data_IF_486218104449
#
_entry.id   IF_486218104449
#
_cell.length_a   1.000
_cell.length_b   1.000
_cell.length_c   1.000
_cell.angle_alpha   90.00
_cell.angle_beta   90.00
_cell.angle_gamma   90.00
#
_symmetry.space_group_name_H-M   'P 1'
#
loop_
_entity.id
_entity.type
_entity.pdbx_description
1 polymer ?
#
# COMPACT_ATOMS: atom_id res chain seq x y z
N UNK A 1 14.06 -16.13 -16.63
CA UNK A 1 13.19 -14.60 -16.81
C UNK A 1 12.94 -13.88 -15.37
N UNK A 2 13.03 -12.72 -15.58
CA UNK A 2 12.72 -12.21 -14.03
C UNK A 2 11.26 -12.48 -13.70
N UNK A 3 11.28 -11.87 -12.35
CA UNK A 3 10.23 -12.04 -11.60
C UNK A 3 9.38 -10.72 -11.77
N UNK A 4 8.19 -10.71 -11.77
CA UNK A 4 7.22 -10.01 -12.09
C UNK A 4 6.20 -9.62 -11.16
N UNK A 5 6.22 -8.63 -10.65
CA UNK A 5 5.78 -7.91 -9.28
C UNK A 5 4.37 -6.84 -9.53
N UNK A 6 3.41 -7.38 -9.20
CA UNK A 6 2.23 -6.53 -9.40
C UNK A 6 1.80 -5.82 -8.25
N UNK A 7 1.88 -4.13 -8.46
CA UNK A 7 1.84 -3.52 -7.37
C UNK A 7 0.71 -2.65 -7.37
N UNK A 8 -0.09 -2.73 -6.06
CA UNK A 8 -1.53 -2.59 -5.87
C UNK A 8 -2.12 -1.81 -4.65
N UNK A 9 -2.36 -0.33 -5.04
CA UNK A 9 -2.40 0.37 -3.98
C UNK A 9 -2.58 1.57 -4.04
N UNK A 10 -2.43 2.47 -3.06
CA UNK A 10 -3.22 3.89 -3.24
C UNK A 10 -1.80 4.83 -3.64
N UNK A 11 -1.69 5.94 -3.12
CA UNK A 11 -0.74 6.76 -3.06
C UNK A 11 0.35 6.37 -3.12
N UNK A 12 0.60 5.74 -1.62
CA UNK A 12 1.67 5.33 -1.31
C UNK A 12 2.67 4.46 -2.09
N UNK A 13 1.54 3.63 -2.73
CA UNK A 13 1.70 2.31 -4.16
C UNK A 13 2.31 3.67 -5.39
N UNK A 14 1.66 4.53 -6.04
CA UNK A 14 1.96 5.39 -6.52
C UNK A 14 3.14 6.11 -7.03
N UNK A 15 3.31 6.08 -5.50
CA UNK A 15 4.87 7.82 -4.97
C UNK A 15 4.46 8.75 -5.31
N UNK A 16 3.30 8.71 -4.17
CA UNK A 16 3.35 10.50 -3.92
C UNK A 16 3.54 10.60 -3.00
N UNK A 17 4.87 11.77 -3.24
CA UNK A 17 5.78 11.93 -2.26
C UNK A 17 5.21 13.26 -0.90
N UNK A 18 3.89 13.78 -1.54
CA UNK A 18 3.25 14.70 -0.63
C UNK A 18 3.99 15.90 -0.91
N UNK A 19 3.10 17.05 -0.19
CA UNK A 19 3.52 18.23 -0.66
C UNK A 19 3.63 19.13 0.94
N UNK A 20 4.48 19.99 1.10
CA UNK A 20 4.77 20.62 2.69
C UNK A 20 3.81 20.88 3.19
N UNK A 21 2.87 20.74 4.34
CA UNK A 21 2.02 21.90 4.77
C UNK A 21 0.68 21.72 4.01
N UNK A 22 0.65 20.51 3.00
CA UNK A 22 -0.62 20.93 2.47
C UNK A 22 -0.93 19.44 2.44
N UNK A 23 -2.88 19.72 2.38
CA UNK A 23 -3.54 18.39 2.42
C UNK A 23 -4.18 17.90 1.52
N UNK A 24 -4.00 16.55 0.86
CA UNK A 24 -4.67 16.05 -0.75
C UNK A 24 -4.17 16.88 -1.84
N UNK A 25 -2.89 17.39 -1.93
CA UNK A 25 -2.76 17.92 -2.82
C UNK A 25 -1.32 16.54 -2.85
N UNK A 26 -1.06 15.93 -4.82
CA UNK A 26 -0.60 15.07 -5.09
C UNK A 26 0.46 15.54 -5.43
N UNK A 27 1.56 14.95 -5.15
CA UNK A 27 3.07 15.51 -5.76
C UNK A 27 3.95 13.69 -6.12
N UNK A 28 3.26 12.90 -6.79
CA UNK A 28 3.52 11.97 -7.66
C UNK A 28 5.10 12.14 -8.44
N UNK A 29 6.00 10.76 -7.86
CA UNK A 29 7.16 10.86 -8.66
C UNK A 29 7.77 9.86 -8.72
N UNK A 30 8.40 9.26 -9.99
CA UNK A 30 8.64 8.41 -10.67
C UNK A 30 9.66 7.23 -9.51
N UNK A 31 9.88 7.57 -8.45
CA UNK A 31 10.50 6.64 -7.50
C UNK A 31 9.72 6.15 -6.51
N UNK A 32 8.62 5.36 -6.32
CA UNK A 32 7.71 4.96 -5.67
C UNK A 32 8.66 3.64 -5.12
N UNK A 33 7.86 2.98 -4.36
CA UNK A 33 8.39 1.71 -3.64
C UNK A 33 8.46 1.00 -4.57
N UNK A 34 7.92 0.41 -5.86
CA UNK A 34 8.03 -0.69 -6.93
C UNK A 34 9.22 -0.02 -7.88
N UNK A 35 9.94 0.92 -7.87
CA UNK A 35 11.04 1.41 -8.44
C UNK A 35 12.13 0.74 -7.61
N UNK A 36 11.98 0.92 -6.54
CA UNK A 36 12.91 0.50 -5.55
C UNK A 36 12.99 -0.89 -6.08
N UNK A 37 12.17 -1.44 -5.59
CA UNK A 37 11.68 -3.44 -6.02
C UNK A 37 12.61 -3.57 -6.73
N UNK A 38 12.44 -3.30 -8.07
CA UNK A 38 13.18 -3.60 -9.21
C UNK A 38 14.29 -3.47 -8.57
N UNK A 39 14.92 -2.75 -8.36
CA UNK A 39 16.67 -2.42 -8.46
C UNK A 39 17.19 -3.39 -7.29
N UNK A 40 16.48 -4.07 -6.36
CA UNK A 40 16.53 -4.74 -4.67
C UNK A 40 16.47 -5.99 -5.22
N UNK A 41 15.39 -6.55 -6.13
CA UNK A 41 15.06 -8.05 -6.56
C UNK A 41 15.50 -8.47 -8.14
N UNK A 42 16.15 -7.11 -8.35
CA UNK A 42 16.19 -7.72 -10.22
C UNK A 42 15.25 -8.09 -10.73
N UNK A 43 13.67 -7.35 -10.97
CA UNK A 43 12.10 -8.13 -10.95
C UNK A 43 12.11 -6.81 -11.76
N UNK A 44 10.73 -7.18 -12.64
CA UNK A 44 9.97 -6.27 -13.36
C UNK A 44 9.05 -6.08 -12.15
N UNK A 45 8.94 -4.78 -11.76
CA UNK A 45 7.75 -4.10 -10.81
C UNK A 45 6.51 -3.28 -11.55
N UNK A 46 5.41 -3.40 -11.97
CA UNK A 46 4.30 -2.97 -12.35
C UNK A 46 3.67 -2.39 -11.28
N UNK A 47 3.25 -0.97 -11.54
CA UNK A 47 3.12 0.15 -10.18
C UNK A 47 1.57 0.25 -10.78
N UNK A 48 0.79 0.08 -9.87
CA UNK A 48 -0.78 0.20 -10.45
C UNK A 48 -1.64 1.30 -9.07
N UNK A 49 -1.01 1.53 -8.39
CA UNK A 49 -0.89 2.75 -7.39
C UNK A 49 -1.74 3.86 -8.02
N UNK A 50 -2.55 4.14 -7.26
CA UNK A 50 -3.90 5.33 -7.42
C UNK A 50 -4.14 6.04 -6.55
N UNK A 51 -3.81 7.51 -6.01
CA UNK A 51 -3.86 8.67 -5.22
C UNK A 51 -4.99 9.06 -5.02
N UNK A 52 -5.31 8.41 -3.29
CA UNK A 52 -6.88 8.97 -2.93
C UNK A 52 -7.72 7.78 -2.96
N UNK A 53 -7.20 6.79 -3.64
CA UNK A 53 -8.27 5.42 -3.76
C UNK A 53 -8.24 4.31 -2.29
N UNK A 54 -9.75 4.47 -1.88
CA UNK A 54 -9.64 2.84 -1.22
C UNK A 54 -9.96 1.74 -1.98
N UNK A 55 -10.32 0.96 -1.13
CA UNK A 55 -11.00 -0.88 -1.86
C UNK A 55 -12.11 0.03 -2.53
N UNK A 56 -13.25 0.69 -2.47
CA UNK A 56 -13.87 0.91 -3.75
C UNK A 56 -13.79 1.35 -4.79
N UNK A 57 -13.10 2.09 -4.83
CA UNK A 57 -12.74 3.24 -5.70
C UNK A 57 -11.61 1.87 -6.67
N UNK A 58 -10.92 0.87 -6.03
CA UNK A 58 -9.99 0.08 -6.68
C UNK A 58 -10.76 -0.78 -7.66
N UNK A 59 -11.58 -1.38 -6.91
CA UNK A 59 -12.38 -2.49 -7.36
C UNK A 59 -12.98 -2.08 -8.26
N UNK A 60 -13.77 -1.08 -8.22
CA UNK A 60 -13.73 -0.41 -9.82
C UNK A 60 -13.10 -0.36 -11.07
N UNK A 61 -11.90 0.44 -10.33
CA UNK A 61 -10.50 0.16 -11.33
C UNK A 61 -10.05 -0.52 -11.88
N UNK A 62 -10.28 -2.09 -10.81
CA UNK A 62 -9.88 -3.32 -11.23
C UNK A 62 -10.97 -3.87 -12.68
N UNK A 63 -12.05 -3.48 -12.87
CA UNK A 63 -13.36 -3.95 -13.39
C UNK A 63 -13.28 -3.12 -14.70
N UNK A 64 -12.73 -1.62 -14.59
CA UNK A 64 -12.50 -1.68 -15.77
C UNK A 64 -11.28 -1.80 -16.95
N UNK A 65 -10.80 -2.69 -16.46
CA UNK A 65 -9.37 -3.92 -16.73
C UNK A 65 -8.02 -2.71 -17.27
N UNK A 66 -8.07 -1.70 -15.98
CA UNK A 66 -7.15 -1.12 -15.95
C UNK A 66 -5.80 -1.39 -15.28
N UNK A 67 -5.70 -2.87 -14.50
CA UNK A 67 -4.48 -3.35 -13.75
C UNK A 67 -4.84 -4.71 -14.87
N UNK A 68 -3.38 -4.94 -15.32
CA UNK A 68 -2.66 -5.60 -16.10
C UNK A 68 -2.28 -7.26 -15.20
N UNK A 69 -2.59 -8.01 -15.09
CA UNK A 69 -1.65 -9.19 -14.17
C UNK A 69 -1.06 -10.18 -14.91
N UNK A 70 -0.99 -10.09 -16.20
CA UNK A 70 -0.02 -11.07 -17.14
C UNK A 70 1.06 -11.20 -17.02
N UNK A 71 1.05 -12.94 -16.31
CA UNK A 71 2.94 -13.06 -16.03
C UNK A 71 3.05 -12.64 -14.68
N UNK A 72 2.25 -12.46 -13.91
CA UNK A 72 2.53 -11.87 -12.51
C UNK A 72 3.19 -13.27 -11.49
N UNK A 73 3.95 -13.16 -11.10
CA UNK A 73 4.41 -14.14 -9.93
C UNK A 73 3.91 -13.81 -8.25
N UNK A 74 4.24 -12.27 -7.99
CA UNK A 74 3.98 -11.81 -7.12
C UNK A 74 3.14 -10.63 -7.22
N UNK A 75 1.93 -10.32 -6.73
CA UNK A 75 0.99 -9.50 -6.20
C UNK A 75 0.69 -8.47 -4.42
N UNK A 76 1.17 -7.39 -4.83
CA UNK A 76 1.41 -6.52 -3.33
C UNK A 76 0.55 -5.81 -3.30
N UNK A 77 -0.45 -5.89 -2.61
CA UNK A 77 -1.68 -5.25 -2.11
C UNK A 77 -1.65 -3.99 -0.60
N UNK A 78 -1.79 -2.93 -1.20
CA UNK A 78 -1.42 -1.92 -0.10
C UNK A 78 -2.64 -1.05 -0.06
N UNK A 79 -3.70 -1.27 0.30
CA UNK A 79 -4.68 -0.11 0.57
C UNK A 79 -5.51 0.02 1.95
N UNK A 80 -5.90 1.09 2.33
CA UNK A 80 -6.57 1.31 3.65
C UNK A 80 -6.00 2.86 4.57
N UNK A 81 -4.75 3.40 3.70
CA UNK A 81 -4.37 4.31 4.27
C UNK A 81 -5.52 5.70 4.17
N UNK A 82 -6.48 5.91 3.05
CA UNK A 82 -7.78 6.61 2.79
C UNK A 82 -9.04 6.01 3.53
N UNK A 83 -8.64 5.22 4.58
CA UNK A 83 -9.70 4.28 5.18
C UNK A 83 -10.89 3.79 4.27
N UNK A 84 -12.40 3.60 5.11
CA UNK A 84 -13.27 2.59 4.73
C UNK A 84 -13.04 1.55 4.38
N UNK A 85 -12.13 0.78 5.54
CA UNK A 85 -11.46 -0.83 6.11
C UNK A 85 -12.10 -0.24 8.18
N UNK A 86 -13.50 -1.30 8.23
CA UNK A 86 -14.08 -1.41 9.55
C UNK A 86 -13.78 -2.35 10.26
N UNK A 87 -12.79 -2.84 11.31
CA UNK A 87 -13.01 -3.89 11.37
C UNK A 87 -13.73 -4.53 12.61
N UNK A 88 -14.62 -3.42 13.50
CA UNK A 88 -16.09 -3.73 14.29
C UNK A 88 -17.04 -3.77 13.07
N UNK A 89 -17.33 -3.18 12.16
CA UNK A 89 -18.78 -3.28 11.68
C UNK A 89 -18.15 -3.77 10.32
N UNK A 90 -18.81 -4.68 9.16
CA UNK A 90 -19.22 -4.66 7.92
C UNK A 90 -18.78 -3.39 7.33
N UNK A 91 -18.73 -3.46 6.45
CA UNK A 91 -18.88 -2.24 5.54
C UNK A 91 -18.84 -2.52 4.06
N UNK A 92 -18.92 -1.47 3.05
CA UNK A 92 -18.63 -1.78 1.44
C UNK A 92 -17.29 -1.66 1.59
N UNK A 93 -16.22 -0.69 1.81
CA UNK A 93 -15.39 -0.42 1.87
C UNK A 93 -14.46 -2.67 1.91
N UNK A 94 -15.14 -3.20 3.18
CA UNK A 94 -14.50 -4.26 3.42
C UNK A 94 -14.82 -5.29 2.58
N UNK A 95 -16.14 -5.07 1.70
CA UNK A 95 -17.15 -6.50 1.14
C UNK A 95 -16.46 -6.06 -0.67
N UNK A 96 -15.52 -4.71 -0.47
CA UNK A 96 -15.29 -4.38 -2.23
C UNK A 96 -13.45 -4.60 -1.67
N UNK A 97 -12.75 -4.86 -0.57
CA UNK A 97 -11.51 -5.16 -0.75
C UNK A 97 -11.63 -7.00 -0.91
N UNK A 98 -12.48 -7.75 -0.13
CA UNK A 98 -12.67 -9.07 -0.45
C UNK A 98 -12.73 -9.39 -1.82
N UNK A 99 -13.72 -8.94 -2.44
CA UNK A 99 -14.20 -9.52 -3.81
C UNK A 99 -12.92 -8.63 -4.85
N UNK A 100 -12.34 -7.97 -4.66
CA UNK A 100 -11.16 -7.44 -5.11
C UNK A 100 -10.13 -8.70 -5.33
N UNK A 101 -9.79 -8.90 -3.84
CA UNK A 101 -8.62 -9.84 -3.69
C UNK A 101 -9.00 -11.54 -4.32
N UNK A 102 -10.41 -11.94 -3.97
CA UNK A 102 -11.32 -12.74 -5.19
C UNK A 102 -11.16 -12.77 -6.88
N UNK A 103 -11.13 -11.43 -7.21
CA UNK A 103 -10.88 -11.29 -8.32
C UNK A 103 -9.45 -11.49 -8.53
N UNK A 104 -8.34 -11.25 -7.53
CA UNK A 104 -7.19 -11.45 -8.41
C UNK A 104 -6.62 -12.85 -7.96
N UNK A 105 -7.07 -13.53 -7.14
CA UNK A 105 -7.00 -15.00 -6.44
C UNK A 105 -7.19 -15.62 -8.91
N UNK A 106 -8.77 -15.17 -8.51
CA UNK A 106 -9.04 -15.75 -9.96
C UNK A 106 -7.99 -15.54 -11.05
N UNK A 107 -8.00 -14.36 -11.70
CA UNK A 107 -7.40 -13.74 -12.76
C UNK A 107 -5.87 -13.98 -13.02
N UNK A 108 -4.98 -14.26 -11.42
CA UNK A 108 -3.87 -14.42 -11.57
C UNK A 108 -3.80 -16.37 -10.42
N UNK A 109 -4.06 -17.16 -10.87
CA UNK A 109 -4.12 -18.29 -10.47
C UNK A 109 -2.79 -18.63 -9.79
N UNK A 110 -1.43 -18.62 -10.40
CA UNK A 110 -0.25 -18.56 -10.20
C UNK A 110 0.54 -18.33 -9.27
N UNK A 111 -0.12 -16.62 -9.30
CA UNK A 111 0.68 -15.70 -8.40
C UNK A 111 0.43 -15.39 -6.65
N UNK A 112 1.65 -15.62 -6.10
CA UNK A 112 1.46 -15.48 -4.81
C UNK A 112 0.80 -14.13 -4.39
N UNK A 113 -0.34 -14.12 -3.63
CA UNK A 113 -0.98 -12.65 -3.16
C UNK A 113 -0.19 -12.50 -1.59
N UNK A 114 0.29 -11.09 -1.74
CA UNK A 114 0.48 -10.70 -0.12
C UNK A 114 -0.51 -9.14 0.17
N UNK A 115 -0.53 -9.32 1.34
CA UNK A 115 -1.03 -7.90 1.73
C UNK A 115 -0.75 -7.25 2.42
N UNK A 116 -0.48 -5.92 2.59
CA UNK A 116 0.55 -5.37 3.51
C UNK A 116 -0.61 -4.44 4.06
N UNK A 117 -0.29 -4.01 5.61
CA UNK A 117 -1.08 -3.30 6.33
C UNK A 117 -0.48 -1.77 5.74
N UNK A 118 -1.40 -0.48 6.08
CA UNK A 118 -0.99 0.03 5.94
C UNK A 118 0.49 0.69 6.40
N UNK A 119 0.68 1.83 6.27
CA UNK A 119 1.90 2.00 7.07
C UNK A 119 1.81 3.20 7.91
N UNK A 120 3.00 3.39 9.18
CA UNK A 120 2.63 4.27 9.80
C UNK A 120 2.31 5.73 9.40
N UNK A 121 1.27 6.61 9.92
CA UNK A 121 1.08 7.94 9.76
C UNK A 121 1.43 8.71 10.99
N UNK A 122 1.72 9.96 10.80
CA UNK A 122 2.03 10.88 12.16
C UNK A 122 0.68 11.26 12.75
N UNK A 123 0.61 11.31 14.00
CA UNK A 123 0.32 11.99 14.93
C UNK A 123 0.58 13.62 15.69
N UNK A 124 2.02 13.85 14.85
CA UNK A 124 2.18 15.39 15.03
C UNK A 124 1.59 16.18 14.51
N UNK A 125 1.02 17.11 15.20
CA UNK A 125 -0.13 18.31 14.66
C UNK A 125 1.12 19.20 13.50
N UNK A 126 2.28 18.92 13.41
CA UNK A 126 2.93 19.99 12.96
C UNK A 126 2.72 19.70 11.47
N UNK A 127 2.28 18.23 11.18
CA UNK A 127 1.84 17.65 9.63
C UNK A 127 0.32 17.92 9.38
N UNK A 128 0.65 18.21 8.02
CA UNK A 128 -1.19 18.34 7.39
C UNK A 128 -1.73 16.97 7.65
N UNK A 129 -1.33 15.87 7.65
CA UNK A 129 -2.35 14.57 7.83
C UNK A 129 -2.16 14.29 8.89
N UNK A 130 -2.08 14.69 10.45
CA UNK A 130 -1.49 14.11 11.85
C UNK A 130 -3.16 13.45 12.43
N UNK A 131 -4.16 14.11 11.23
CA UNK A 131 -5.58 13.38 11.44
C UNK A 131 -5.84 12.05 11.02
N UNK A 132 -5.04 11.15 10.47
CA UNK A 132 -5.50 10.19 9.59
C UNK A 132 -5.09 8.55 10.55
N UNK A 133 -4.32 9.27 11.82
CA UNK A 133 -3.38 7.70 11.99
C UNK A 133 -4.94 6.58 13.11
N UNK A 134 -6.03 7.30 13.46
CA UNK A 134 -7.38 6.36 13.80
C UNK A 134 -7.85 5.80 12.55
N UNK A 135 -7.99 5.77 11.45
CA UNK A 135 -8.37 5.34 10.37
C UNK A 135 -7.07 4.58 9.49
N UNK A 136 -6.43 4.57 9.53
CA UNK A 136 -5.37 4.23 9.46
C UNK A 136 -4.84 2.37 10.64
N UNK A 137 -5.16 2.95 11.67
CA UNK A 137 -5.14 1.90 12.51
C UNK A 137 -6.23 0.84 12.73
N UNK A 138 -7.65 1.50 12.39
CA UNK A 138 -8.61 0.62 11.97
C UNK A 138 -8.66 0.03 10.85
N UNK A 139 -7.85 0.56 9.99
CA UNK A 139 -7.25 -0.25 8.70
C UNK A 139 -6.47 -1.41 8.95
N UNK A 140 -5.18 -1.41 9.44
CA UNK A 140 -4.70 -2.02 9.66
C UNK A 140 -4.84 -3.40 10.44
N UNK A 141 -5.61 -3.11 11.60
CA UNK A 141 -6.70 -4.16 12.02
C UNK A 141 -7.77 -5.12 11.14
N UNK A 142 -8.22 -4.57 10.12
CA UNK A 142 -9.18 -5.28 9.19
C UNK A 142 -8.11 -6.06 8.82
N UNK A 143 -6.90 -5.45 7.74
CA UNK A 143 -5.91 -6.04 7.00
C UNK A 143 -5.42 -7.30 7.52
N UNK A 144 -5.21 -7.19 9.03
CA UNK A 144 -4.18 -8.22 9.79
C UNK A 144 -5.58 -9.21 9.73
N UNK A 145 -6.51 -9.14 10.52
CA UNK A 145 -7.74 -10.35 10.52
C UNK A 145 -8.30 -11.23 9.23
N UNK A 146 -8.58 -10.06 8.25
CA UNK A 146 -8.90 -10.08 7.16
C UNK A 146 -7.84 -11.52 6.71
N UNK A 147 -6.29 -10.91 6.21
CA UNK A 147 -5.26 -11.77 5.81
C UNK A 147 -5.21 -13.36 6.52
N UNK A 148 -5.61 -13.13 7.93
CA UNK A 148 -5.23 -14.40 8.78
C UNK A 148 -6.83 -15.09 8.87
N UNK A 149 -7.89 -15.09 8.22
CA UNK A 149 -8.89 -15.39 8.18
C UNK A 149 -8.75 -16.67 6.76
N UNK A 150 -8.11 -15.46 5.65
CA UNK A 150 -8.11 -15.87 4.09
C UNK A 150 -7.09 -17.04 4.17
N UNK A 151 -6.12 -16.81 4.88
CA UNK A 151 -4.38 -17.28 5.24
C UNK A 151 -3.42 -17.23 3.85
N UNK A 152 -3.62 -16.05 3.62
CA UNK A 152 -2.94 -14.65 2.88
C UNK A 152 -1.65 -14.66 3.44
N UNK A 153 -0.66 -14.54 3.11
CA UNK A 153 0.81 -14.06 3.34
C UNK A 153 0.55 -12.16 3.68
N UNK A 154 1.11 -11.93 4.57
CA UNK A 154 0.80 -10.42 5.38
C UNK A 154 1.82 -9.85 5.73
N UNK A 155 2.55 -9.00 4.91
CA UNK A 155 3.51 -8.23 4.97
C UNK A 155 3.36 -6.78 6.49
N UNK A 156 3.44 -6.88 7.35
CA UNK A 156 3.34 -5.91 8.57
C UNK A 156 3.95 -4.19 8.11
N UNK A 157 4.12 -3.76 7.29
CA UNK A 157 4.47 -2.36 7.06
C UNK A 157 4.30 -1.51 7.84
N UNK A 158 2.95 -1.75 8.87
CA UNK A 158 2.37 -0.68 9.85
C UNK A 158 3.95 -0.55 11.28
N UNK A 159 4.49 -2.09 11.23
CA UNK A 159 5.51 -2.33 11.95
C UNK A 159 6.65 -2.65 11.78
N UNK A 160 6.71 -1.69 9.71
CA UNK A 160 8.45 -1.88 9.67
C UNK A 160 9.23 -1.10 10.68
N UNK A 161 10.31 -1.19 11.01
CA UNK A 161 11.37 -0.93 11.73
C UNK A 161 11.69 1.19 11.53
N UNK A 162 11.59 0.86 10.22
CA UNK A 162 11.99 2.46 9.43
C UNK A 162 10.82 3.31 9.75
N UNK A 163 9.63 2.94 9.93
CA UNK A 163 8.45 3.86 10.02
C UNK A 163 8.00 4.26 11.76
N UNK A 164 8.62 5.19 12.51
CA UNK A 164 7.99 5.24 13.46
C UNK A 164 8.14 7.21 13.80
N UNK A 165 7.57 7.31 15.22
CA UNK A 165 7.46 8.98 15.03
C UNK A 165 8.84 9.51 15.48
N UNK A 166 10.07 8.77 15.90
CA UNK A 166 11.29 9.10 15.34
C UNK A 166 11.87 9.41 14.14
N UNK A 167 11.34 8.87 13.40
CA UNK A 167 11.92 8.82 12.20
C UNK A 167 11.17 9.77 11.11
N UNK A 168 9.41 10.34 11.38
CA UNK A 168 8.68 10.59 10.26
C UNK A 168 9.36 11.60 9.94
N UNK A 169 10.73 12.42 10.16
CA UNK A 169 10.94 13.66 9.85
C UNK A 169 11.66 13.16 8.79
N UNK A 170 12.38 12.18 8.37
CA UNK A 170 13.16 11.72 7.59
C UNK A 170 12.28 10.81 6.24
N UNK A 171 11.25 10.32 6.57
CA UNK A 171 11.05 8.93 6.34
C UNK A 171 9.41 9.99 5.51
N UNK A 172 8.88 10.58 5.95
CA UNK A 172 7.46 11.29 5.89
C UNK A 172 7.81 12.64 5.69
N UNK A 173 8.73 13.46 5.11
CA UNK A 173 9.23 14.80 5.73
C UNK A 173 8.21 15.86 5.33
N UNK A 174 7.16 15.63 4.18
CA UNK A 174 6.34 16.88 3.62
C UNK A 174 4.76 17.41 4.41
N UNK A 175 4.36 16.09 4.43
CA UNK A 175 3.06 16.36 5.11
C UNK A 175 2.87 15.06 6.26
N UNK A 176 3.71 13.85 7.01
CA UNK A 176 3.63 12.65 7.88
C UNK A 176 2.88 11.76 7.30
N UNK A 177 2.82 11.79 6.29
CA UNK A 177 1.77 10.41 5.18
C UNK A 177 2.19 10.08 4.20
N UNK A 178 2.86 11.13 3.10
CA UNK A 178 3.60 10.11 2.16
C UNK A 178 4.83 10.43 2.60
N UNK A 179 5.72 9.25 2.22
CA UNK A 179 7.31 9.00 1.79
C UNK A 179 8.01 10.24 0.48
N UNK A 180 9.03 10.71 1.79
CA UNK A 180 10.01 10.63 0.75
C UNK A 180 11.32 10.25 0.02
N UNK A 181 12.11 10.12 -0.90
CA UNK A 181 12.96 9.14 -1.40
C UNK A 181 13.26 8.18 -0.37
N UNK A 182 13.85 8.36 0.40
CA UNK A 182 14.21 7.38 1.62
C UNK A 182 12.88 6.56 2.27
N UNK A 183 12.36 7.07 2.81
CA UNK A 183 10.88 5.94 2.85
C UNK A 183 10.86 5.48 1.79
N UNK A 184 10.56 5.74 0.87
CA UNK A 184 10.50 4.70 -0.47
C UNK A 184 11.17 3.95 -0.50
N UNK A 185 12.33 3.87 -0.45
CA UNK A 185 13.27 3.10 -0.64
C UNK A 185 13.29 2.18 0.60
N UNK A 186 13.17 2.55 1.94
CA UNK A 186 13.64 1.54 3.14
C UNK A 186 11.74 0.71 3.02
N UNK A 187 10.72 1.39 2.61
CA UNK A 187 9.73 0.65 2.47
C UNK A 187 9.48 -1.14 1.50
N UNK A 188 10.50 -0.56 0.23
CA UNK A 188 10.79 -1.59 -0.75
C UNK A 188 11.92 -2.54 -0.70
N UNK A 189 12.74 -2.05 0.39
CA UNK A 189 13.78 -2.92 1.44
C UNK A 189 12.82 -3.89 2.48
N UNK A 190 11.88 -3.18 3.11
CA UNK A 190 11.08 -4.13 3.99
C UNK A 190 10.14 -5.48 3.10
N UNK A 191 9.35 -4.93 2.25
CA UNK A 191 8.49 -5.86 1.13
C UNK A 191 9.46 -6.86 0.45
N UNK A 192 10.84 -6.56 0.06
CA UNK A 192 11.45 -7.05 -0.60
C UNK A 192 12.37 -8.55 -0.13
N UNK A 193 12.10 -8.42 2.04
CA UNK A 193 12.39 -9.72 2.22
C UNK A 193 11.12 -10.37 2.60
N UNK A 194 10.14 -10.35 2.19
CA UNK A 194 8.97 -11.06 1.67
C UNK A 194 9.02 -11.79 0.65
N UNK A 195 9.36 -11.74 -0.44
CA UNK A 195 9.33 -11.86 -1.85
C UNK A 195 10.60 -12.52 -2.50
N UNK A 196 11.70 -12.70 -1.54
CA UNK A 196 12.13 -13.99 -1.84
C UNK A 196 12.17 -15.25 -2.28
#
# INVERSE_FOLDING_TARGET
>A
MKKVVICIGDSLTEGDYGVKGKRGIANVQEKGYPYFLEKILDCEARNFGKCGFKSTNYLKYYKEGKVRLCGADYIVVMLGTNGGLDPDNECEGNADYRELIALLRHDAPGAKIFLCTPPHVTENPEYSNCGYAERVEKAVRWVRAYAKEEGLDLIETANAPAFTAETEHIMQPNDGLHFGEEGYKALAEFIAEYLK
#
